data_IF_924841195745
#
_entry.id   IF_924841195745
#
_cell.length_a   1.000
_cell.length_b   1.000
_cell.length_c   1.000
_cell.angle_alpha   90.00
_cell.angle_beta   90.00
_cell.angle_gamma   90.00
#
_symmetry.space_group_name_H-M   'P 1'
#
loop_
_entity.id
_entity.type
_entity.pdbx_description
1 polymer ?
#
# COMPACT_ATOMS: atom_id res chain seq x y z
N UNK A 1 -27.43 7.27 11.61
CA UNK A 1 -26.26 7.48 11.83
C UNK A 1 -25.70 7.34 10.02
N UNK A 2 -24.68 8.55 9.40
CA UNK A 2 -24.46 8.61 8.00
C UNK A 2 -23.68 6.84 7.62
N UNK A 3 -23.85 6.61 6.70
CA UNK A 3 -23.25 5.84 6.04
C UNK A 3 -21.50 5.25 6.44
N UNK A 4 -21.33 4.30 6.41
CA UNK A 4 -19.74 4.02 6.94
C UNK A 4 -19.36 4.32 5.67
N UNK A 5 -17.71 4.90 5.85
CA UNK A 5 -17.12 5.12 5.06
C UNK A 5 -16.39 3.46 4.32
N UNK A 6 -16.70 3.68 2.91
CA UNK A 6 -15.73 2.24 2.26
C UNK A 6 -14.57 2.86 1.97
N UNK A 7 -13.17 2.05 2.44
CA UNK A 7 -11.86 1.79 2.23
C UNK A 7 -11.67 1.01 1.92
N UNK A 8 -10.93 1.06 1.05
CA UNK A 8 -9.63 0.60 -0.21
C UNK A 8 -8.06 1.12 0.51
N UNK A 9 -7.43 -0.66 1.42
CA UNK A 9 -6.33 -0.58 1.90
C UNK A 9 -5.65 -1.32 0.43
N UNK A 10 -4.21 -0.45 0.42
CA UNK A 10 -3.42 -0.73 -0.77
C UNK A 10 -1.95 -1.40 0.36
N UNK A 11 -2.08 -2.51 0.21
CA UNK A 11 -0.90 -3.98 0.78
C UNK A 11 -1.29 -4.19 2.46
N UNK A 12 -1.18 -5.42 2.34
CA UNK A 12 -1.37 -6.25 3.13
C UNK A 12 -0.16 -6.86 4.53
N UNK A 13 0.88 -6.15 3.99
CA UNK A 13 1.89 -6.04 5.16
C UNK A 13 2.34 -5.53 6.39
N UNK A 14 2.80 -5.65 7.19
CA UNK A 14 2.93 -5.49 9.14
C UNK A 14 2.50 -4.04 9.26
N UNK A 15 2.67 -2.84 8.35
CA UNK A 15 1.60 -1.50 8.64
C UNK A 15 0.11 -2.24 8.71
N UNK A 16 -0.28 -2.90 7.60
CA UNK A 16 -1.90 -3.11 7.09
C UNK A 16 -2.64 -3.62 7.87
N UNK A 17 -1.60 -4.59 8.72
CA UNK A 17 -2.44 -5.40 9.56
C UNK A 17 -3.18 -4.63 11.46
N UNK A 18 -2.00 -3.68 11.57
CA UNK A 18 -2.50 -2.81 12.54
C UNK A 18 -3.39 -1.92 11.67
N UNK A 19 -3.41 -1.26 10.85
CA UNK A 19 -4.66 -0.13 10.66
C UNK A 19 -6.22 -1.22 10.17
N UNK A 20 -5.68 -2.33 9.80
CA UNK A 20 -7.11 -3.58 10.12
C UNK A 20 -7.50 -3.75 11.34
N UNK A 21 -6.68 -3.83 12.00
CA UNK A 21 -6.76 -4.40 13.63
C UNK A 21 -7.85 -3.13 14.24
N UNK A 22 -7.14 -1.49 13.64
CA UNK A 22 -8.34 -0.57 14.52
C UNK A 22 -9.21 -0.30 13.50
N UNK A 23 -9.35 -0.65 12.24
CA UNK A 23 -10.51 -0.39 11.46
C UNK A 23 -11.51 -1.32 12.07
N UNK A 24 -11.74 -3.11 12.86
CA UNK A 24 -12.32 -3.04 13.37
C UNK A 24 -12.74 -3.10 14.70
N UNK A 25 -11.70 -2.19 15.54
CA UNK A 25 -11.86 -1.88 16.71
C UNK A 25 -12.40 -0.47 16.43
N UNK A 26 -12.93 0.53 15.21
CA UNK A 26 -14.08 1.21 14.88
C UNK A 26 -15.04 1.06 14.66
N UNK A 27 -15.35 -0.34 14.20
CA UNK A 27 -16.57 -0.47 13.77
C UNK A 27 -16.42 -0.15 12.35
N UNK A 28 -15.68 -0.21 10.97
CA UNK A 28 -15.56 0.49 9.95
C UNK A 28 -16.08 -0.83 8.98
N UNK A 29 -16.87 -1.07 8.41
CA UNK A 29 -17.53 -2.27 7.86
C UNK A 29 -17.92 -2.49 6.24
N UNK A 30 -16.88 -1.47 5.75
CA UNK A 30 -16.76 -1.98 3.94
C UNK A 30 -15.54 -1.35 3.71
N UNK A 31 -14.77 -2.57 3.40
CA UNK A 31 -13.49 -3.00 3.02
C UNK A 31 -13.13 -3.42 2.41
N UNK A 32 -12.17 -2.80 0.95
CA UNK A 32 -11.36 -3.81 0.20
C UNK A 32 -9.74 -3.77 0.55
N UNK A 33 -9.30 -4.96 0.03
CA UNK A 33 -7.82 -5.16 0.93
C UNK A 33 -7.15 -5.55 -0.75
N UNK A 34 -5.93 -5.01 -1.09
CA UNK A 34 -5.37 -5.36 -2.25
C UNK A 34 -4.09 -5.66 -1.43
N UNK A 35 -3.69 -7.00 -2.39
CA UNK A 35 -1.98 -7.24 -2.19
C UNK A 35 -2.19 -8.54 -3.13
N UNK A 36 -0.80 -8.33 -3.52
CA UNK A 36 -0.39 -10.05 -4.96
C UNK A 36 0.47 -10.60 -4.05
N UNK A 37 1.31 -10.41 -2.75
CA UNK A 37 2.11 -11.19 -1.83
C UNK A 37 1.51 -12.45 -1.64
N UNK A 38 2.15 -13.64 -1.22
CA UNK A 38 1.93 -14.80 -0.24
C UNK A 38 2.27 -14.27 1.04
N UNK A 39 2.04 -14.98 2.00
CA UNK A 39 2.60 -14.89 3.45
C UNK A 39 3.60 -16.05 3.15
N UNK A 40 5.00 -15.32 4.00
CA UNK A 40 6.25 -16.11 4.11
C UNK A 40 6.53 -16.35 5.13
N UNK A 41 6.78 -17.32 6.26
CA UNK A 41 7.56 -17.05 7.25
C UNK A 41 8.31 -16.08 8.10
N UNK A 42 9.05 -15.60 6.86
CA UNK A 42 9.77 -13.79 7.42
C UNK A 42 8.56 -12.93 7.52
N UNK A 43 7.55 -12.92 7.64
CA UNK A 43 6.50 -12.08 7.74
C UNK A 43 5.78 -11.97 8.98
N UNK A 44 5.97 -13.32 9.34
CA UNK A 44 5.26 -13.52 11.21
C UNK A 44 5.70 -12.29 12.22
N UNK A 45 6.99 -12.47 11.85
CA UNK A 45 7.50 -11.61 13.29
C UNK A 45 6.74 -10.63 12.84
N UNK A 46 6.48 -9.72 11.78
CA UNK A 46 5.67 -8.30 12.42
C UNK A 46 4.34 -8.40 11.51
N UNK A 47 3.80 -9.36 11.24
CA UNK A 47 3.03 -9.30 10.63
C UNK A 47 1.48 -10.47 11.30
N UNK A 48 0.97 -10.03 12.78
CA UNK A 48 0.35 -10.70 13.68
C UNK A 48 -0.87 -11.25 12.76
N UNK A 49 -1.80 -10.66 12.10
CA UNK A 49 -2.46 -11.57 11.36
C UNK A 49 -2.35 -12.64 10.76
N UNK A 50 -1.27 -13.36 10.37
CA UNK A 50 -0.73 -14.51 9.92
C UNK A 50 -0.48 -15.40 11.14
N UNK A 51 -0.73 -16.77 10.24
CA UNK A 51 -0.25 -17.56 11.56
C UNK A 51 0.54 -18.30 10.45
N UNK A 52 1.29 -19.60 11.10
CA UNK A 52 2.25 -20.48 10.29
C UNK A 52 1.02 -21.36 9.56
N UNK A 53 -0.18 -21.47 9.55
CA UNK A 53 -0.99 -22.43 8.72
C UNK A 53 -0.93 -21.41 7.36
N UNK A 54 -1.10 -20.09 7.44
CA UNK A 54 -1.26 -19.05 6.40
C UNK A 54 -0.32 -19.32 5.44
N UNK A 55 0.83 -19.46 5.69
CA UNK A 55 2.10 -19.40 4.74
C UNK A 55 1.50 -20.27 3.26
N UNK A 56 2.40 -19.60 2.10
CA UNK A 56 1.85 -19.59 0.80
C UNK A 56 0.58 -19.22 0.33
N UNK A 57 -0.70 -19.00 1.29
CA UNK A 57 -1.61 -18.19 1.23
C UNK A 57 -1.28 -17.04 0.76
N UNK A 58 -2.29 -15.98 -0.15
CA UNK A 58 -2.54 -15.02 -0.71
C UNK A 58 -2.91 -14.32 0.86
N UNK A 59 -1.74 -12.79 1.17
CA UNK A 59 -2.16 -11.79 2.18
C UNK A 59 -3.40 -11.40 2.20
N UNK A 60 -3.71 -11.10 1.16
CA UNK A 60 -5.05 -10.14 1.13
C UNK A 60 -6.05 -11.00 1.44
N UNK A 61 -6.52 -12.24 1.21
CA UNK A 61 -7.45 -13.03 1.07
C UNK A 61 -7.44 -13.56 2.75
N UNK A 62 -6.25 -13.66 2.98
CA UNK A 62 -6.13 -14.10 4.26
C UNK A 62 -6.67 -13.00 5.39
N UNK A 63 -5.88 -12.08 4.97
CA UNK A 63 -6.30 -10.68 5.75
C UNK A 63 -7.94 -10.38 5.64
N UNK A 64 -8.28 -10.36 4.57
CA UNK A 64 -9.93 -10.20 4.63
C UNK A 64 -10.29 -11.91 5.35
N UNK A 65 -10.52 -12.73 5.13
CA UNK A 65 -10.86 -13.41 6.41
C UNK A 65 -10.38 -13.63 7.59
N UNK A 66 -9.37 -13.06 8.27
CA UNK A 66 -9.20 -12.65 9.58
C UNK A 66 -10.34 -11.54 10.04
N UNK A 67 -10.49 -10.46 9.08
CA UNK A 67 -10.94 -9.19 9.42
C UNK A 67 -12.42 -9.52 9.20
N UNK A 68 -12.64 -10.32 8.47
CA UNK A 68 -14.32 -10.92 8.60
C UNK A 68 -14.47 -11.11 10.62
N UNK A 69 -13.98 -12.74 10.21
CA UNK A 69 -14.08 -13.59 11.67
C UNK A 69 -13.57 -12.45 12.98
N UNK A 70 -12.46 -11.09 12.75
CA UNK A 70 -12.51 -10.28 14.12
C UNK A 70 -13.97 -9.97 13.82
N UNK A 71 -14.32 -9.49 12.96
CA UNK A 71 -16.05 -8.74 12.60
C UNK A 71 -17.11 -9.42 13.28
N UNK A 72 -17.24 -10.33 13.50
CA UNK A 72 -17.79 -11.74 13.83
C UNK A 72 -19.11 -11.35 12.45
N UNK A 73 -17.81 -11.34 10.89
CA UNK A 73 -19.31 -11.48 9.84
C UNK A 73 -19.66 -10.70 9.69
N UNK A 74 -20.11 -9.31 10.48
CA UNK A 74 -20.75 -7.99 10.36
C UNK A 74 -20.28 -7.02 9.24
N UNK A 75 -18.82 -7.20 9.00
CA UNK A 75 -18.61 -6.23 7.84
C UNK A 75 -18.24 -6.69 6.47
N UNK A 76 -18.41 -6.31 5.67
CA UNK A 76 -18.81 -6.42 3.57
C UNK A 76 -17.00 -5.96 3.61
N UNK A 77 -16.29 -7.25 3.53
CA UNK A 77 -14.22 -7.24 3.06
C UNK A 77 -14.63 -7.86 2.34
N UNK A 78 -14.13 -7.54 0.93
CA UNK A 78 -13.45 -7.95 -0.43
C UNK A 78 -11.75 -8.09 -0.11
N UNK A 79 -11.01 -9.08 -0.95
CA UNK A 79 -9.70 -9.41 -1.13
C UNK A 79 -9.27 -9.55 -2.94
N UNK A 80 -8.86 -8.69 -2.69
CA UNK A 80 -7.90 -8.33 -4.15
C UNK A 80 -6.62 -8.85 -4.60
N UNK A 81 -6.30 -10.01 -5.10
CA UNK A 81 -4.63 -10.05 -5.63
C UNK A 81 -4.21 -10.20 -6.90
N UNK A 82 -4.02 -8.96 -6.22
CA UNK A 82 -3.55 -7.79 -7.46
C UNK A 82 -2.41 -6.79 -7.74
N UNK A 83 -1.33 -6.74 -8.55
CA UNK A 83 -0.27 -5.64 -8.17
C UNK A 83 -1.71 -4.27 -8.27
N UNK A 84 -0.49 -2.60 -7.61
CA UNK A 84 -1.50 -1.86 -7.74
C UNK A 84 -1.82 -1.55 -8.97
N UNK A 85 -1.11 -1.70 -10.08
CA UNK A 85 -0.90 -1.50 -11.51
C UNK A 85 -2.37 -1.95 -12.03
N UNK A 86 -2.61 -3.22 -11.82
CA UNK A 86 -3.91 -3.74 -12.40
C UNK A 86 -4.98 -3.50 -11.48
N UNK A 87 -5.30 -2.85 -10.33
CA UNK A 87 -6.05 -2.36 -9.83
C UNK A 87 -7.18 -2.05 -10.73
N UNK A 88 -8.38 -2.15 -10.85
CA UNK A 88 -10.04 -1.59 -11.91
C UNK A 88 -9.82 -0.01 -11.39
N UNK A 89 -10.03 0.63 -11.81
CA UNK A 89 -10.68 1.96 -11.96
C UNK A 89 -11.78 1.96 -11.02
N UNK A 90 -13.21 0.68 -11.70
CA UNK A 90 -13.91 0.73 -10.60
C UNK A 90 -13.71 0.54 -9.09
N UNK A 91 -12.90 0.02 -8.68
CA UNK A 91 -12.57 0.17 -7.02
C UNK A 91 -12.62 1.73 -6.62
N UNK A 92 -11.47 2.49 -7.05
CA UNK A 92 -11.50 3.66 -6.91
C UNK A 92 -13.12 4.17 -6.46
N UNK A 93 -13.60 4.38 -7.63
CA UNK A 93 -15.20 5.05 -7.52
C UNK A 93 -15.83 4.66 -6.76
N UNK A 94 -15.45 3.47 -6.29
CA UNK A 94 -16.53 2.50 -5.12
C UNK A 94 -16.31 2.73 -3.56
N UNK A 95 -14.68 3.48 -4.03
CA UNK A 95 -14.12 3.79 -2.12
C UNK A 95 -14.61 5.45 -2.04
N UNK A 96 -14.54 5.69 -0.67
CA UNK A 96 -14.42 7.41 -0.22
C UNK A 96 -12.80 7.60 0.20
N UNK A 97 -12.41 6.74 0.64
CA UNK A 97 -11.22 6.78 1.51
C UNK A 97 -10.00 5.36 1.13
N UNK A 98 -8.60 6.43 0.14
CA UNK A 98 -7.66 5.00 -0.18
C UNK A 98 -6.73 5.02 0.91
N UNK A 99 -6.25 4.26 1.60
CA UNK A 99 -4.95 3.64 2.69
C UNK A 99 -3.92 3.10 1.88
N UNK A 100 -2.56 3.52 2.37
CA UNK A 100 -1.27 3.01 1.31
C UNK A 100 -0.31 2.45 2.55
N UNK A 101 -0.63 1.02 2.40
CA UNK A 101 0.62 0.49 3.61
C UNK A 101 1.82 -0.21 1.96
N UNK A 102 2.19 0.22 1.89
CA UNK A 102 3.31 0.19 0.46
C UNK A 102 4.43 0.02 1.02
N UNK A 103 5.59 -0.74 0.53
CA UNK A 103 7.03 -0.81 0.36
C UNK A 103 7.48 -0.46 -0.08
N UNK A 104 7.19 -0.02 -1.72
CA UNK A 104 8.02 0.78 -2.73
C UNK A 104 7.30 2.17 -2.81
N UNK A 105 8.52 2.87 -2.95
CA UNK A 105 8.56 4.40 -3.10
C UNK A 105 7.95 4.19 -4.93
N UNK A 106 7.67 3.33 -5.68
CA UNK A 106 7.76 3.38 -7.03
C UNK A 106 5.95 2.92 -6.91
N UNK A 107 5.37 2.28 -6.30
CA UNK A 107 3.80 1.66 -6.07
C UNK A 107 3.24 3.04 -5.23
N UNK A 108 4.00 3.37 -4.01
CA UNK A 108 3.00 4.68 -3.49
C UNK A 108 3.18 5.77 -4.79
N UNK A 109 4.01 6.07 -5.48
CA UNK A 109 3.80 7.29 -6.25
C UNK A 109 3.02 6.81 -7.26
N UNK A 110 2.76 5.65 -8.10
CA UNK A 110 1.36 5.11 -8.78
C UNK A 110 0.41 5.31 -8.27
N UNK A 111 0.22 4.14 -7.11
CA UNK A 111 -1.35 4.54 -6.15
C UNK A 111 -1.60 6.35 -6.20
N UNK A 112 -0.37 7.36 -5.76
CA UNK A 112 -1.08 8.44 -5.46
C UNK A 112 -1.70 9.19 -7.15
N UNK A 113 -0.97 9.21 -8.03
CA UNK A 113 -1.18 9.37 -9.43
C UNK A 113 -2.93 8.79 -9.62
N UNK A 114 -3.46 7.36 -9.26
CA UNK A 114 -4.79 6.99 -9.57
C UNK A 114 -5.42 7.72 -8.43
N UNK A 115 -5.22 8.11 -7.28
CA UNK A 115 -5.66 8.41 -5.93
C UNK A 115 -6.20 9.89 -6.60
N UNK A 116 -5.38 11.24 -7.42
CA UNK A 116 -5.41 11.69 -7.85
C UNK A 116 -6.74 12.11 -9.02
N UNK A 117 -6.11 11.28 -10.04
CA UNK A 117 -6.73 10.92 -11.32
C UNK A 117 -8.46 10.87 -10.55
N UNK A 118 -8.56 10.09 -9.98
CA UNK A 118 -10.31 9.79 -9.49
C UNK A 118 -10.76 10.44 -8.38
N UNK A 119 -9.86 11.88 -8.05
CA UNK A 119 -10.45 12.66 -6.80
C UNK A 119 -9.96 12.27 -5.78
N UNK A 120 -9.70 11.51 -5.28
CA UNK A 120 -10.11 10.12 -3.83
C UNK A 120 -8.84 10.94 -3.08
N UNK A 121 -8.94 11.02 -1.71
CA UNK A 121 -8.13 11.25 -0.72
C UNK A 121 -7.38 9.71 -0.11
N UNK A 122 -5.64 10.22 -0.36
CA UNK A 122 -4.85 9.42 0.04
C UNK A 122 -4.56 9.58 1.52
N UNK A 123 -4.22 8.61 2.03
CA UNK A 123 -3.41 8.38 3.67
C UNK A 123 -2.68 7.27 3.56
N UNK A 124 -1.05 7.97 3.22
CA UNK A 124 0.18 7.22 2.79
C UNK A 124 1.02 6.85 4.19
N UNK A 125 0.95 6.04 4.85
CA UNK A 125 1.40 5.68 6.01
C UNK A 125 2.77 4.87 5.43
N UNK A 126 4.01 5.51 6.08
CA UNK A 126 5.60 4.84 6.04
C UNK A 126 5.72 3.94 7.24
N UNK A 127 6.95 3.50 7.45
CA UNK A 127 8.07 2.98 8.55
C UNK A 127 9.20 2.49 8.05
N UNK A 128 10.01 3.40 8.69
CA UNK A 128 11.61 2.23 8.32
C UNK A 128 12.24 2.29 9.91
N UNK A 129 12.87 1.19 10.52
CA UNK A 129 13.28 0.99 11.80
C UNK A 129 11.91 1.79 12.43
N UNK A 130 12.21 2.72 13.53
CA UNK A 130 12.11 3.00 14.58
C UNK A 130 11.32 4.76 13.99
N UNK A 131 11.70 4.74 12.47
CA UNK A 131 10.81 6.05 11.85
C UNK A 131 9.59 5.60 11.37
N UNK A 132 8.78 6.71 11.50
CA UNK A 132 7.54 6.29 10.74
C UNK A 132 6.98 7.62 10.53
N UNK A 133 6.16 7.75 9.19
CA UNK A 133 5.13 8.83 8.61
C UNK A 133 3.94 8.78 8.09
N UNK A 134 3.04 9.71 8.77
CA UNK A 134 1.48 9.39 8.34
C UNK A 134 1.44 11.01 7.08
N UNK A 135 0.79 10.77 5.92
CA UNK A 135 0.53 11.49 4.89
C UNK A 135 -0.93 11.56 4.72
N UNK A 136 -1.75 12.78 4.66
CA UNK A 136 -2.48 12.95 4.06
C UNK A 136 -2.63 13.75 2.72
N UNK A 137 -2.76 13.08 1.43
CA UNK A 137 -2.52 13.45 0.25
C UNK A 137 -4.05 13.54 -0.84
N UNK A 138 -4.74 14.78 -0.84
CA UNK A 138 -5.61 14.84 -1.00
C UNK A 138 -5.76 16.18 -2.47
N UNK A 139 -5.58 15.90 -3.22
CA UNK A 139 -5.30 17.34 -4.34
C UNK A 139 -6.16 17.99 -4.27
N UNK A 140 -7.14 17.08 -4.56
CA UNK A 140 -8.88 18.19 -4.41
C UNK A 140 -9.03 18.85 -3.47
N UNK A 141 -8.36 18.65 -2.37
CA UNK A 141 -8.86 19.24 -1.41
C UNK A 141 -7.80 20.25 -1.17
N UNK A 142 -6.74 20.73 -1.98
CA UNK A 142 -5.93 21.41 -2.34
C UNK A 142 -4.32 21.28 -1.67
N UNK A 143 -4.48 19.79 -0.85
CA UNK A 143 -3.34 19.47 -0.20
C UNK A 143 -1.96 18.72 -1.28
N UNK A 144 -0.78 18.67 -1.20
CA UNK A 144 0.27 18.60 -2.19
C UNK A 144 0.24 16.23 -1.85
N UNK A 145 0.28 16.46 -3.23
CA UNK A 145 0.58 14.62 -3.80
C UNK A 145 1.38 14.16 -3.41
N UNK A 146 1.57 12.95 -3.42
CA UNK A 146 2.95 12.28 -3.14
C UNK A 146 4.20 12.08 -3.71
N UNK A 147 4.17 12.65 -5.01
CA UNK A 147 5.11 13.08 -6.17
C UNK A 147 5.45 14.66 -6.26
N UNK A 148 4.81 15.34 -5.31
CA UNK A 148 4.91 16.61 -5.69
C UNK A 148 6.27 16.91 -4.65
N UNK A 149 6.67 16.94 -3.69
CA UNK A 149 7.70 16.78 -2.91
C UNK A 149 9.16 15.93 -3.48
N UNK A 150 9.96 15.87 -3.64
CA UNK A 150 11.22 15.13 -4.22
C UNK A 150 11.61 14.21 -3.26
N UNK A 151 11.37 13.11 -3.18
CA UNK A 151 12.46 12.07 -2.63
C UNK A 151 13.56 11.77 -2.76
N UNK A 152 14.44 11.58 -1.56
CA UNK A 152 15.71 11.52 -1.45
C UNK A 152 16.11 10.16 -2.59
N UNK A 153 17.39 10.09 -3.89
CA UNK A 153 17.15 9.02 -4.35
C UNK A 153 18.05 8.13 -3.73
N UNK A 154 18.18 6.91 -4.22
CA UNK A 154 19.08 5.84 -3.43
C UNK A 154 19.86 6.28 -3.64
N UNK A 155 21.28 5.79 -2.70
CA UNK A 155 22.74 6.08 -3.20
C UNK A 155 23.47 5.51 -4.71
N UNK A 156 23.34 5.59 -5.61
CA UNK A 156 23.97 5.45 -7.03
C UNK A 156 25.84 5.40 -6.66
N UNK A 157 26.06 4.32 -6.83
CA UNK A 157 27.62 3.81 -6.68
C UNK A 157 28.00 3.85 -8.02
N UNK A 158 29.14 4.74 -8.73
CA UNK A 158 30.00 4.57 -9.81
C UNK A 158 29.96 3.45 -10.08
N UNK A 159 29.62 2.57 -11.28
CA UNK A 159 29.98 2.03 -11.94
C UNK A 159 31.70 0.99 -12.13
N UNK A 160 32.57 2.03 -11.89
CA UNK A 160 33.64 1.96 -12.29
C UNK A 160 34.35 1.64 -11.08
N UNK A 161 33.74 2.14 -9.52
CA UNK A 161 34.20 1.57 -8.62
C UNK A 161 33.63 0.44 -8.07
N UNK A 162 32.31 -0.36 -9.09
CA UNK A 162 31.85 -1.48 -8.67
C UNK A 162 32.62 -2.91 -9.68
N UNK A 163 33.36 -2.61 -10.93
CA UNK A 163 33.80 -3.10 -12.13
C UNK A 163 35.32 -2.71 -11.73
N UNK A 164 35.72 -1.77 -11.30
CA UNK A 164 37.31 -1.74 -11.16
C UNK A 164 37.73 -2.31 -10.24
N UNK A 165 38.04 -1.62 -8.83
CA UNK A 165 38.26 -2.13 -7.85
C UNK A 165 37.59 -1.66 -6.74
N UNK A 166 37.03 -2.60 -6.05
CA UNK A 166 35.99 -2.09 -5.08
C UNK A 166 37.08 -1.80 -3.80
N UNK A 167 36.56 -0.65 -3.17
CA UNK A 167 36.78 0.25 -1.79
C UNK A 167 36.52 -0.56 -0.33
N UNK A 168 34.84 -0.27 -0.61
CA UNK A 168 34.38 -0.86 0.59
C UNK A 168 33.53 -2.75 0.43
N UNK A 169 32.84 -2.62 1.57
CA UNK A 169 32.35 -4.06 1.27
C UNK A 169 31.07 -4.22 0.48
N UNK A 170 30.46 -2.85 0.69
CA UNK A 170 28.88 -2.60 -0.18
C UNK A 170 29.35 -3.12 -2.07
N UNK A 171 30.45 -2.49 -2.29
CA UNK A 171 30.91 -2.28 -3.60
C UNK A 171 30.89 -3.80 -4.13
N UNK A 172 31.39 -4.92 -3.23
CA UNK A 172 31.38 -6.21 -3.85
C UNK A 172 30.16 -6.59 -3.39
N UNK A 173 29.31 -6.42 -2.65
CA UNK A 173 27.83 -6.83 -2.79
C UNK A 173 27.07 -6.26 -4.21
N UNK A 174 27.16 -5.07 -4.53
CA UNK A 174 26.36 -5.03 -5.89
C UNK A 174 27.28 -5.41 -7.21
N UNK A 175 28.78 -5.61 -6.95
CA UNK A 175 29.02 -6.33 -7.83
C UNK A 175 28.40 -8.03 -8.03
N UNK A 176 28.62 -8.47 -6.54
CA UNK A 176 28.15 -9.92 -6.64
C UNK A 176 26.76 -9.68 -7.18
N UNK A 177 25.71 -9.23 -7.17
CA UNK A 177 24.42 -9.00 -7.41
C UNK A 177 24.60 -8.46 -9.15
N UNK A 178 25.36 -7.80 -9.89
CA UNK A 178 25.33 -7.32 -11.08
C UNK A 178 25.73 -9.20 -11.93
N UNK A 179 26.76 -9.63 -11.66
CA UNK A 179 26.99 -11.08 -11.14
C UNK A 179 25.67 -11.76 -11.55
N UNK A 180 24.99 -12.20 -10.29
CA UNK A 180 24.20 -12.96 -10.61
C UNK A 180 22.84 -12.77 -11.16
N UNK A 181 23.01 -11.57 -11.65
CA UNK A 181 21.64 -10.35 -12.48
C UNK A 181 21.94 -11.30 -14.23
N UNK A 182 23.00 -11.09 -14.24
CA UNK A 182 23.70 -11.45 -15.73
C UNK A 182 22.95 -12.58 -16.54
N UNK A 183 21.97 -12.05 -17.47
CA UNK A 183 21.11 -12.73 -18.55
C UNK A 183 21.88 -14.41 -19.10
N UNK A 184 22.71 -14.67 -18.48
CA UNK A 184 22.65 -16.19 -19.49
C UNK A 184 21.52 -17.45 -19.14
N UNK A 185 19.94 -16.21 -18.94
CA UNK A 185 18.87 -17.19 -18.76
C UNK A 185 17.70 -16.38 -19.49
N UNK A 186 17.48 -16.34 -20.70
CA UNK A 186 16.29 -16.20 -21.43
C UNK A 186 15.12 -15.91 -21.09
N UNK A 187 14.83 -14.69 -21.97
CA UNK A 187 13.98 -13.92 -22.93
C UNK A 187 12.67 -13.85 -22.43
N UNK A 188 11.78 -12.59 -22.30
CA UNK A 188 10.55 -12.90 -22.78
C UNK A 188 9.61 -11.25 -22.63
N UNK A 189 9.65 -10.97 -23.92
CA UNK A 189 9.14 -9.98 -23.83
C UNK A 189 6.76 -9.81 -23.38
N UNK A 190 6.07 -8.91 -23.55
CA UNK A 190 5.59 -8.20 -24.72
C UNK A 190 4.35 -7.24 -24.44
N UNK A 191 4.02 -5.74 -24.98
CA UNK A 191 2.92 -5.04 -24.61
C UNK A 191 1.92 -5.44 -24.71
N UNK A 192 0.76 -4.50 -23.93
CA UNK A 192 -0.53 -4.41 -24.40
C UNK A 192 -1.47 -2.88 -24.17
N UNK A 193 -2.27 -2.49 -25.24
CA UNK A 193 -2.55 -0.87 -25.38
C UNK A 193 -4.07 -0.71 -25.03
N UNK A 194 -4.48 0.61 -24.57
CA UNK A 194 -6.08 0.93 -24.48
C UNK A 194 -7.28 0.48 -24.58
N UNK A 195 -7.76 1.66 -23.41
CA UNK A 195 -8.86 2.88 -23.45
C UNK A 195 -10.70 1.86 -23.98
N UNK A 196 -11.27 2.81 -23.04
CA UNK A 196 -12.03 4.20 -22.73
C UNK A 196 -13.56 3.65 -21.87
N UNK A 197 -13.72 4.82 -21.29
CA UNK A 197 -14.81 5.58 -20.79
C UNK A 197 -16.12 5.34 -20.07
N UNK A 198 -16.28 6.18 -18.93
CA UNK A 198 -17.47 6.90 -18.82
C UNK A 198 -18.76 6.20 -18.07
N UNK A 199 -18.86 6.40 -16.32
CA UNK A 199 -20.67 7.07 -16.22
C UNK A 199 -19.84 8.01 -15.15
N UNK A 200 -20.17 8.91 -14.34
CA UNK A 200 -20.27 10.10 -12.88
C UNK A 200 -21.50 9.49 -12.60
N UNK A 201 -21.01 9.71 -11.21
CA UNK A 201 -22.14 9.58 -9.73
C UNK A 201 -21.65 10.61 -8.83
N UNK A 202 -22.70 11.56 -7.85
CA UNK A 202 -22.61 12.99 -7.28
C UNK A 202 -21.51 12.59 -5.79
N UNK A 203 -21.20 13.62 -5.82
CA UNK A 203 -20.30 13.55 -4.52
C UNK A 203 -21.03 14.06 -2.81
N UNK A 204 -20.27 12.99 -1.96
CA UNK A 204 -20.11 13.39 -0.43
C UNK A 204 -19.74 15.02 -0.39
N UNK A 205 -20.28 15.04 1.11
CA UNK A 205 -20.11 16.44 0.95
C UNK A 205 -18.99 16.53 1.45
N UNK A 206 -17.78 17.37 1.39
CA UNK A 206 -16.41 17.88 2.04
C UNK A 206 -16.00 18.04 3.41
N UNK A 207 -17.15 18.66 3.92
CA UNK A 207 -16.37 19.09 5.17
C UNK A 207 -16.80 18.05 6.60
N UNK A 208 -17.33 16.86 6.20
CA UNK A 208 -17.24 15.45 7.10
C UNK A 208 -16.35 14.62 6.51
N UNK A 209 -16.19 14.49 5.53
CA UNK A 209 -14.91 13.38 4.87
C UNK A 209 -13.37 14.00 5.55
N UNK A 210 -13.08 15.42 5.87
CA UNK A 210 -12.11 15.65 6.37
C UNK A 210 -12.33 15.66 7.77
N UNK A 211 -13.06 15.38 8.97
CA UNK A 211 -13.22 14.45 10.12
C UNK A 211 -12.81 13.04 10.54
N UNK A 212 -13.17 12.74 9.96
CA UNK A 212 -13.29 11.10 9.05
C UNK A 212 -11.39 11.20 8.83
N UNK A 213 -10.53 11.30 8.09
CA UNK A 213 -9.45 11.39 7.17
C UNK A 213 -8.54 11.89 8.91
N UNK A 214 -9.01 12.66 9.51
CA UNK A 214 -8.12 13.23 10.65
C UNK A 214 -7.84 12.44 11.54
N UNK A 215 -9.50 11.23 11.58
CA UNK A 215 -9.26 10.00 12.76
C UNK A 215 -8.50 9.23 12.24
N UNK A 216 -8.57 8.36 10.54
CA UNK A 216 -7.70 7.81 10.26
C UNK A 216 -6.66 7.88 9.69
N UNK A 217 -5.89 9.39 9.98
CA UNK A 217 -4.40 9.71 10.00
C UNK A 217 -4.17 9.47 11.55
N UNK A 218 -4.89 9.98 12.80
CA UNK A 218 -4.96 9.25 14.44
C UNK A 218 -4.41 7.94 14.28
N UNK A 219 -5.38 7.11 13.08
CA UNK A 219 -5.21 5.63 13.34
C UNK A 219 -3.94 5.41 12.41
N UNK A 220 -3.14 5.84 11.65
CA UNK A 220 -2.00 5.42 11.14
C UNK A 220 -1.17 6.00 11.70
N UNK A 221 -1.08 7.30 12.49
CA UNK A 221 0.24 7.53 13.11
C UNK A 221 0.16 6.77 14.78
N UNK A 222 -0.87 6.47 14.86
CA UNK A 222 -0.93 5.87 16.64
C UNK A 222 -0.53 4.31 16.00
N UNK A 223 -0.47 3.77 14.80
CA UNK A 223 -0.15 2.24 14.41
C UNK A 223 1.52 2.83 14.53
N UNK A 224 1.84 3.79 13.67
CA UNK A 224 3.55 3.91 13.62
C UNK A 224 4.13 4.07 15.07
N UNK A 225 3.23 4.67 15.55
CA UNK A 225 3.79 4.85 17.59
C UNK A 225 4.10 3.39 18.31
N UNK A 226 3.38 2.43 17.94
CA UNK A 226 3.50 1.30 19.11
C UNK A 226 4.64 -0.06 18.47
N UNK A 227 4.92 0.94 16.95
CA UNK A 227 6.45 -0.11 16.61
C UNK A 227 7.67 0.29 17.62
N UNK A 228 7.41 1.33 18.56
CA UNK A 228 8.66 1.45 19.64
C UNK A 228 8.72 0.29 20.35
#
# INVERSE_FOLDING_TARGET
MPPAPRILLVGAGGLACEVLKNLVAFDISHLSICDFDKVEHSNLNRQFLYAQADVSRYKAEVAAAKVRALAQNRFTVSAHVAYVQDLAEALFADHDVVVAALDSISARSYLSQLCVAHKKPLIDGGSTGFNGQALLLWAAAGTECYSCSPKPRTREIPACSVRGVPHKPQDCVIWAKFFCSSPSATSCGSSVTSFRRRSERQSFTESRLFEYLRFFKVVVCSTLSHKR
#
